data_IF_105895928990
#
_entry.id   IF_105895928990
#
_cell.length_a   1.000
_cell.length_b   1.000
_cell.length_c   1.000
_cell.angle_alpha   90.00
_cell.angle_beta   90.00
_cell.angle_gamma   90.00
#
_symmetry.space_group_name_H-M   'P 1'
#
loop_
_entity.id
_entity.type
_entity.pdbx_description
1 polymer ?
#
# COMPACT_ATOMS: atom_id res chain seq x y z
N UNK A 1 4.61 -7.14 2.28
CA UNK A 1 3.97 -7.88 1.64
C UNK A 1 2.48 -7.45 1.43
N UNK A 2 2.05 -6.15 2.13
CA UNK A 2 0.94 -5.63 2.10
C UNK A 2 1.08 -4.40 1.40
N UNK A 3 2.51 -3.58 1.86
CA UNK A 3 3.40 -2.25 1.31
C UNK A 3 3.29 -2.87 -0.54
N UNK A 4 3.83 -3.95 -1.02
CA UNK A 4 4.24 -4.49 -2.13
C UNK A 4 2.67 -4.41 -2.94
N UNK A 5 1.51 -4.90 -2.79
CA UNK A 5 0.14 -4.67 -3.28
C UNK A 5 -0.38 -3.25 -3.13
N UNK A 6 -0.24 -2.56 -2.04
CA UNK A 6 -0.23 -1.16 -2.00
C UNK A 6 0.17 -0.79 -2.93
N UNK A 7 1.56 -0.62 -3.10
CA UNK A 7 1.79 -0.27 -4.35
C UNK A 7 1.52 -0.35 -5.60
N UNK A 8 1.40 -1.40 -6.29
CA UNK A 8 1.15 -1.64 -6.93
C UNK A 8 -0.36 -0.68 -7.33
N UNK A 9 -1.51 -1.27 -6.52
CA UNK A 9 -2.40 -0.45 -6.62
C UNK A 9 -2.33 1.16 -6.82
N UNK A 10 -1.21 1.61 -6.28
CA UNK A 10 -1.38 3.06 -6.59
C UNK A 10 -0.66 3.21 -8.02
N UNK A 11 0.39 2.48 -8.51
CA UNK A 11 0.75 2.84 -9.46
C UNK A 11 -0.75 2.69 -10.60
N UNK A 12 -1.45 1.47 -10.40
CA UNK A 12 -2.79 1.30 -11.42
C UNK A 12 -3.68 2.64 -11.18
N UNK A 13 -3.36 3.19 -9.94
CA UNK A 13 -4.17 4.30 -10.13
C UNK A 13 -4.11 5.30 -10.79
N UNK A 14 -2.18 5.59 -10.64
CA UNK A 14 -1.64 6.68 -11.38
C UNK A 14 -1.80 6.73 -13.23
N UNK A 15 -1.94 5.42 -13.15
CA UNK A 15 -2.33 5.16 -15.27
C UNK A 15 -0.66 4.61 -15.17
N UNK A 16 0.00 4.44 -14.62
CA UNK A 16 1.97 3.60 -14.76
C UNK A 16 1.66 2.32 -14.75
N UNK A 17 2.29 1.37 -15.69
CA UNK A 17 2.62 0.15 -15.30
C UNK A 17 3.38 -0.25 -14.37
N UNK A 18 3.07 -1.68 -13.90
CA UNK A 18 3.12 -2.53 -12.87
C UNK A 18 4.49 -2.83 -13.08
N UNK A 19 5.58 -2.38 -13.53
CA UNK A 19 6.77 -3.20 -13.91
C UNK A 19 7.37 -2.82 -12.71
N UNK A 20 8.67 -3.93 -12.66
CA UNK A 20 9.72 -4.44 -11.67
C UNK A 20 10.40 -3.23 -11.48
N UNK A 21 11.06 -2.06 -12.14
CA UNK A 21 11.57 -0.86 -12.40
C UNK A 21 10.76 0.43 -11.51
N UNK A 22 9.08 0.47 -11.78
CA UNK A 22 8.57 1.36 -10.97
C UNK A 22 8.33 0.73 -9.92
N UNK A 23 8.22 -0.58 -9.41
CA UNK A 23 7.88 -1.25 -8.16
C UNK A 23 8.96 -0.77 -6.78
N UNK A 24 10.07 -0.59 -7.80
CA UNK A 24 11.36 -1.04 -6.84
C UNK A 24 11.42 0.49 -6.49
N UNK A 25 11.49 1.63 -7.08
CA UNK A 25 11.41 2.83 -7.13
C UNK A 25 10.25 3.13 -6.26
N UNK A 26 9.41 3.08 -6.14
CA UNK A 26 8.07 3.02 -5.20
C UNK A 26 8.38 2.57 -3.82
N UNK A 27 8.89 1.38 -4.01
CA UNK A 27 9.01 0.39 -2.37
C UNK A 27 10.49 1.10 -2.05
N UNK A 28 11.69 1.64 -2.55
CA UNK A 28 12.73 1.84 -1.90
C UNK A 28 13.75 0.63 -1.66
N UNK A 29 13.20 -0.44 -3.00
CA UNK A 29 13.78 -1.90 -2.59
C UNK A 29 14.51 -2.09 -4.12
N UNK A 30 15.44 -3.02 -3.55
CA UNK A 30 16.39 -3.77 -5.40
C UNK A 30 15.42 -4.53 -5.99
N UNK A 31 15.72 -4.59 -7.39
CA UNK A 31 15.06 -5.39 -8.66
C UNK A 31 14.65 -6.90 -8.01
N UNK A 32 16.17 -7.39 -7.36
CA UNK A 32 15.93 -8.81 -7.10
C UNK A 32 14.99 -9.00 -5.94
N UNK A 33 14.64 -7.85 -5.33
CA UNK A 33 14.10 -7.82 -3.94
C UNK A 33 12.73 -8.16 -4.26
N UNK A 34 12.20 -6.92 -5.26
CA UNK A 34 11.18 -7.25 -5.89
C UNK A 34 10.54 -8.54 -6.88
N UNK A 35 11.60 -9.27 -7.10
CA UNK A 35 11.37 -10.68 -8.05
C UNK A 35 10.93 -11.65 -7.00
N UNK A 36 11.57 -11.70 -5.96
CA UNK A 36 11.56 -12.52 -4.43
C UNK A 36 9.96 -12.38 -3.98
N UNK A 37 9.57 -10.80 -3.96
CA UNK A 37 8.61 -10.46 -2.95
C UNK A 37 7.13 -11.03 -4.21
N UNK A 38 7.43 -10.78 -5.53
CA UNK A 38 6.52 -11.16 -6.57
C UNK A 38 6.32 -12.55 -6.82
N UNK A 39 7.47 -13.35 -6.60
CA UNK A 39 7.14 -15.35 -7.16
C UNK A 39 6.53 -15.45 -5.83
N UNK A 40 6.49 -14.98 -4.36
CA UNK A 40 5.72 -15.10 -3.28
C UNK A 40 4.21 -14.43 -3.46
N UNK A 41 4.08 -13.80 -4.18
CA UNK A 41 2.64 -12.89 -3.90
C UNK A 41 1.61 -13.53 -5.27
N UNK A 42 2.33 -14.12 -6.24
CA UNK A 42 2.03 -15.04 -7.59
C UNK A 42 1.57 -16.42 -6.99
N UNK A 43 2.76 -16.91 -5.72
CA UNK A 43 2.34 -18.20 -5.21
C UNK A 43 0.67 -18.47 -4.42
N UNK A 44 0.72 -16.88 -3.53
CA UNK A 44 -0.21 -16.88 -3.08
C UNK A 44 -1.82 -16.35 -3.70
N UNK A 45 -1.65 -16.36 -4.45
CA UNK A 45 -2.61 -16.12 -6.17
C UNK A 45 -3.08 -14.54 -5.48
N UNK A 46 -1.94 -14.05 -5.26
CA UNK A 46 -2.58 -12.14 -5.29
C UNK A 46 -2.40 -11.50 -6.03
N UNK A 47 -1.29 -11.46 -7.13
CA UNK A 47 -0.74 -11.34 -8.53
C UNK A 47 -0.89 -12.43 -9.63
N UNK A 48 -0.67 -11.71 -10.37
CA UNK A 48 -0.17 -12.68 -12.00
C UNK A 48 1.01 -11.59 -12.88
N UNK A 49 1.76 -13.00 -13.60
CA UNK A 49 2.28 -11.98 -14.31
C UNK A 49 3.29 -12.45 -15.38
N UNK A 50 3.01 -12.12 -16.78
CA UNK A 50 3.13 -12.82 -17.96
C UNK A 50 4.91 -12.69 -18.12
N UNK A 51 5.81 -13.80 -17.87
CA UNK A 51 6.91 -13.85 -18.35
C UNK A 51 7.51 -12.75 -17.83
N UNK A 52 8.34 -11.69 -18.30
CA UNK A 52 8.99 -10.58 -18.23
C UNK A 52 8.25 -9.60 -17.95
N UNK A 53 6.88 -9.61 -18.20
CA UNK A 53 5.81 -8.37 -18.18
C UNK A 53 5.80 -8.36 -17.29
N UNK A 54 4.46 -6.78 -17.32
CA UNK A 54 3.90 -6.55 -16.40
C UNK A 54 2.83 -7.04 -15.23
N UNK A 55 3.08 -6.91 -14.18
CA UNK A 55 2.38 -7.44 -12.91
C UNK A 55 0.53 -6.92 -13.16
N UNK A 56 -0.16 -7.76 -12.66
CA UNK A 56 -1.33 -7.82 -12.36
C UNK A 56 -2.09 -7.89 -11.19
N UNK A 57 -2.71 -7.08 -10.88
CA UNK A 57 -3.45 -7.61 -9.23
C UNK A 57 -4.63 -8.45 -9.64
N UNK A 58 -4.78 -9.80 -8.81
CA UNK A 58 -5.83 -10.51 -9.04
C UNK A 58 -6.88 -9.89 -7.95
N UNK A 59 -8.42 -9.99 -7.82
CA UNK A 59 -8.94 -9.92 -6.85
C UNK A 59 -8.76 -10.16 -5.55
N UNK A 60 -8.41 -11.12 -5.09
CA UNK A 60 -7.74 -11.36 -3.59
C UNK A 60 -6.45 -10.24 -3.00
N UNK A 61 -5.52 -10.32 -4.24
CA UNK A 61 -4.71 -9.13 -3.96
C UNK A 61 -5.39 -7.37 -4.20
N UNK A 62 -5.82 -7.45 -4.85
CA UNK A 62 -6.38 -6.17 -5.32
C UNK A 62 -7.48 -5.70 -3.71
N UNK A 63 -7.95 -6.78 -3.22
CA UNK A 63 -8.56 -6.19 -1.90
C UNK A 63 -7.80 -6.05 -0.68
N UNK A 64 -6.65 -6.87 -0.37
CA UNK A 64 -5.79 -6.17 0.71
C UNK A 64 -5.22 -5.06 0.47
N UNK A 65 -5.03 -4.70 -1.08
CA UNK A 65 -4.50 -3.66 -1.63
C UNK A 65 -5.06 -2.30 -0.87
N UNK A 66 -6.74 -2.51 -0.96
CA UNK A 66 -7.41 -1.33 -0.87
C UNK A 66 -7.65 -0.98 0.59
N UNK A 67 -7.89 -2.11 1.72
CA UNK A 67 -7.63 -2.31 2.92
C UNK A 67 -6.35 -1.34 3.48
N UNK A 68 -5.03 -1.96 2.94
CA UNK A 68 -3.94 -0.94 3.26
C UNK A 68 -3.90 0.40 2.63
N UNK A 69 -4.37 0.47 1.88
CA UNK A 69 -4.81 1.64 1.06
C UNK A 69 -5.21 2.92 1.95
N UNK A 70 -6.48 2.28 2.45
CA UNK A 70 -7.59 3.06 2.94
C UNK A 70 -7.18 3.24 4.60
N UNK A 71 -6.14 2.41 5.12
CA UNK A 71 -5.90 2.83 6.48
C UNK A 71 -4.78 4.14 6.28
N UNK A 72 -3.82 3.60 5.34
CA UNK A 72 -3.06 4.64 4.71
C UNK A 72 -4.01 6.22 4.80
N UNK A 73 -4.66 6.12 3.84
CA UNK A 73 -5.33 7.40 3.27
C UNK A 73 -6.16 8.00 4.64
N UNK A 74 -6.76 7.38 5.62
CA UNK A 74 -7.60 7.30 6.66
C UNK A 74 -6.14 8.20 8.28
N UNK A 75 -5.37 7.17 8.50
CA UNK A 75 -4.16 7.36 9.61
C UNK A 75 -3.71 8.88 9.01
N UNK A 76 -3.41 8.83 7.41
CA UNK A 76 -2.68 10.63 7.24
C UNK A 76 -3.42 11.71 7.46
N UNK A 77 -5.01 11.60 7.18
CA UNK A 77 -5.72 12.66 7.91
C UNK A 77 -5.90 12.91 8.71
N UNK A 78 -6.14 11.90 9.91
CA UNK A 78 -6.29 11.87 11.13
C UNK A 78 -4.80 12.87 11.74
N UNK A 79 -3.50 12.40 11.36
CA UNK A 79 -2.16 13.37 11.51
C UNK A 79 -3.00 14.39 11.41
N UNK A 80 -2.65 14.83 10.41
CA UNK A 80 -3.09 15.97 9.71
C UNK A 80 -3.82 17.02 10.26
N UNK A 81 -5.32 16.44 10.60
CA UNK A 81 -6.51 17.33 11.55
C UNK A 81 -5.78 17.44 12.80
N UNK A 82 -4.57 16.65 13.39
CA UNK A 82 -4.00 17.15 14.49
C UNK A 82 -2.88 18.51 14.40
N UNK A 83 -2.58 18.38 13.57
CA UNK A 83 -1.86 19.53 13.05
C UNK A 83 -0.51 19.32 12.57
N UNK A 84 -0.17 17.95 12.43
CA UNK A 84 0.77 17.22 11.94
C UNK A 84 1.07 18.15 10.75
N UNK A 85 2.44 17.76 10.47
CA UNK A 85 3.02 18.54 8.54
C UNK A 85 3.04 17.37 7.85
N UNK A 86 2.64 17.79 6.32
CA UNK A 86 2.20 16.57 5.80
C UNK A 86 3.24 15.93 5.62
N UNK A 87 4.75 16.24 5.43
CA UNK A 87 5.76 15.61 5.50
C UNK A 87 5.77 14.40 6.69
N UNK A 88 5.55 14.73 7.87
CA UNK A 88 5.76 13.88 8.86
C UNK A 88 4.46 12.97 9.19
N UNK A 89 3.13 13.64 8.69
CA UNK A 89 1.83 12.41 8.79
C UNK A 89 2.12 11.31 7.23
N UNK A 90 2.58 11.78 6.30
CA UNK A 90 3.47 10.77 5.35
C UNK A 90 4.75 9.63 5.76
N UNK A 91 4.90 10.29 6.60
CA UNK A 91 6.00 8.70 7.09
C UNK A 91 5.50 8.35 8.35
N UNK A 92 5.04 9.11 8.94
CA UNK A 92 4.62 8.11 10.03
C UNK A 92 3.47 7.46 10.01
N UNK A 93 2.46 7.56 8.87
CA UNK A 93 1.10 7.05 8.65
C UNK A 93 1.55 5.68 7.97
N UNK A 94 2.56 5.78 6.88
CA UNK A 94 3.24 4.91 6.83
C UNK A 94 3.79 3.70 7.33
N UNK A 95 3.90 4.02 8.63
CA UNK A 95 4.60 3.21 9.70
C UNK A 95 3.27 2.61 10.41
N UNK A 96 2.53 3.30 10.75
CA UNK A 96 1.16 3.17 11.78
C UNK A 96 0.52 1.83 11.38
N UNK A 97 0.37 2.25 9.69
CA UNK A 97 -0.66 1.34 9.28
C UNK A 97 -0.21 -0.25 9.60
N UNK A 98 0.84 -0.61 9.69
CA UNK A 98 1.63 -2.09 10.03
C UNK A 98 1.15 -2.34 11.45
N UNK A 99 1.11 -1.21 12.67
CA UNK A 99 1.45 -1.37 13.81
C UNK A 99 -0.14 -1.05 14.49
N UNK A 100 -1.21 -0.33 14.08
CA UNK A 100 -2.38 0.07 14.68
C UNK A 100 -2.71 -0.84 14.46
N UNK A 101 -4.01 -1.14 16.28
CA UNK A 101 -4.71 -2.16 15.85
C UNK A 101 -6.20 -1.88 15.43
N UNK A 102 -7.05 -2.54 14.96
CA UNK A 102 -8.27 -2.77 14.02
C UNK A 102 -9.07 -1.43 15.33
N UNK A 103 -9.05 -1.70 16.28
CA UNK A 103 -10.25 -1.27 17.63
C UNK A 103 -9.32 0.01 17.31
N UNK A 104 -8.01 0.83 17.43
CA UNK A 104 -7.83 1.83 17.41
C UNK A 104 -7.60 2.83 16.29
N UNK A 105 -7.62 1.78 15.16
CA UNK A 105 -7.98 2.71 13.70
C UNK A 105 -9.25 2.83 13.48
N UNK A 106 -10.16 1.83 14.13
CA UNK A 106 -11.55 2.59 13.92
C UNK A 106 -12.21 3.44 14.63
N UNK A 107 -11.18 3.52 15.83
CA UNK A 107 -11.55 5.02 17.12
C UNK A 107 -11.09 6.37 16.12
N UNK A 108 -9.90 6.39 15.75
CA UNK A 108 -9.57 7.36 14.66
C UNK A 108 -10.37 7.53 13.59
N UNK A 109 -10.94 6.88 12.59
CA UNK A 109 -11.63 6.99 11.37
C UNK A 109 -12.92 7.58 12.09
N UNK A 110 -13.04 7.07 13.37
CA UNK A 110 -14.56 8.09 13.65
C UNK A 110 -14.32 9.31 14.21
N UNK A 111 -13.45 9.25 14.23
CA UNK A 111 -13.27 10.98 14.67
C UNK A 111 -12.85 11.75 13.85
N UNK A 112 -12.99 11.62 12.30
CA UNK A 112 -13.15 12.40 11.38
C UNK A 112 -14.09 12.30 10.65
N UNK A 113 -14.97 10.98 10.69
CA UNK A 113 -16.48 10.92 10.30
C UNK A 113 -17.55 12.27 11.30
N UNK A 114 -16.81 12.31 12.59
CA UNK A 114 -17.26 13.39 13.41
C UNK A 114 -17.96 15.13 13.18
N UNK A 115 -17.15 15.26 12.23
CA UNK A 115 -17.34 16.46 11.62
C UNK A 115 -18.33 17.33 10.67
#
# INVERSE_FOLDING_TARGET
MEDFLEALLMLEEEGKPLETTLVAEKLEISKPAVHQMGHELIDRGYITRKDYGDMTLLPAGREIAKATLHRHCVLKEYLLSLGVSKETAEHDCCLMEHVVSDETFKAMEKTLNKK
#
